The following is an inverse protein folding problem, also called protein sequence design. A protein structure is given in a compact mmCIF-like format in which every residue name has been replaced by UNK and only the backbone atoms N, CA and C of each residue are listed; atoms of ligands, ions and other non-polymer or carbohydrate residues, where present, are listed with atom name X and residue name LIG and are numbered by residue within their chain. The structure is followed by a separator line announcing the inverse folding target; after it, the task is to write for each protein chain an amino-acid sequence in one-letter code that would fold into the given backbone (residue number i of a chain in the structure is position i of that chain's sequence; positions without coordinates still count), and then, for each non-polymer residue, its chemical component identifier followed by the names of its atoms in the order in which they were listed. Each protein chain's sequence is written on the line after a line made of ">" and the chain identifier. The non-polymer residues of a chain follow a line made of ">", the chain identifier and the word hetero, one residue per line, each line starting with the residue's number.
data_IF_498251254634
#
_entry.id   IF_498251254634
#
_cell.length_a   1.000
_cell.length_b   1.000
_cell.length_c   1.000
_cell.angle_alpha   90.00
_cell.angle_beta   90.00
_cell.angle_gamma   90.00
#
_symmetry.space_group_name_H-M   'P 1'
#
loop_
_entity.id
_entity.type
_entity.pdbx_description
1 polymer ?
#
# COMPACT_ATOMS: atom_id res chain seq x y z
N UNK A 1 -11.92 17.78 -7.16
CA UNK A 1 -11.08 16.56 -7.27
C UNK A 1 -11.65 15.27 -8.14
N UNK A 2 -10.46 14.85 -8.87
CA UNK A 2 -11.13 13.78 -9.91
C UNK A 2 -11.04 12.38 -8.87
N UNK A 3 -12.43 11.70 -8.59
CA UNK A 3 -11.72 10.51 -8.39
C UNK A 3 -11.12 9.39 -8.76
N UNK A 4 -9.51 9.63 -8.23
CA UNK A 4 -8.45 8.70 -9.07
C UNK A 4 -9.05 7.39 -9.13
N UNK A 5 -8.99 6.83 -10.20
CA UNK A 5 -9.62 5.24 -10.17
C UNK A 5 -8.74 4.44 -9.97
N UNK A 6 -8.17 3.70 -9.00
CA UNK A 6 -6.93 2.84 -9.25
C UNK A 6 -7.36 1.13 -9.15
N UNK A 7 -6.62 0.89 -10.34
CA UNK A 7 -7.34 -0.58 -10.70
C UNK A 7 -6.41 -1.36 -9.33
N UNK A 8 -7.11 -2.86 -9.24
CA UNK A 8 -6.60 -3.57 -8.29
C UNK A 8 -5.12 -4.31 -8.28
N UNK A 9 -4.76 -4.42 -9.91
CA UNK A 9 -3.61 -4.84 -10.35
C UNK A 9 -2.54 -3.68 -10.09
N UNK A 10 -2.87 -2.53 -10.50
CA UNK A 10 -1.55 -1.54 -10.32
C UNK A 10 -1.47 -1.16 -9.22
N UNK A 11 -2.23 -0.92 -8.29
CA UNK A 11 -2.70 -0.40 -6.99
C UNK A 11 -1.23 -2.40 -6.07
N UNK A 12 -1.73 -3.48 -6.51
CA UNK A 12 -0.90 -4.72 -6.33
C UNK A 12 0.65 -4.40 -6.78
N UNK A 13 1.02 -4.49 -7.68
CA UNK A 13 2.20 -4.04 -8.38
C UNK A 13 2.81 -2.81 -7.59
N UNK A 14 2.45 -1.66 -7.79
CA UNK A 14 3.18 -0.82 -7.14
C UNK A 14 3.34 -1.11 -5.39
N UNK A 15 1.92 -1.36 -5.03
CA UNK A 15 2.92 -1.63 -3.53
C UNK A 15 3.89 -3.32 -3.37
N UNK A 16 3.89 -3.58 -4.18
CA UNK A 16 4.52 -4.85 -4.22
C UNK A 16 6.23 -4.65 -4.62
N UNK A 17 6.58 -4.05 -5.64
CA UNK A 17 7.65 -3.33 -6.01
C UNK A 17 8.12 -2.46 -5.01
N UNK A 18 7.01 -1.36 -4.89
CA UNK A 18 7.85 -0.25 -3.61
C UNK A 18 8.22 -0.34 -2.33
N UNK A 19 7.30 -1.37 -1.83
CA UNK A 19 7.16 -1.56 -0.53
C UNK A 19 7.86 -3.02 -0.26
N UNK A 20 8.58 -3.85 -1.10
CA UNK A 20 9.23 -4.64 -1.48
C UNK A 20 7.84 -5.96 -0.52
N UNK A 21 6.71 -5.84 -0.60
CA UNK A 21 5.76 -6.22 0.19
C UNK A 21 5.86 -8.07 -0.29
N UNK A 22 5.95 -9.23 0.17
CA UNK A 22 5.95 -10.36 -0.68
C UNK A 22 4.41 -11.05 -0.34
N UNK A 23 3.82 -10.80 -1.10
CA UNK A 23 2.21 -10.83 -1.28
C UNK A 23 2.20 -12.37 -1.22
N UNK A 24 1.00 -13.54 -0.33
CA UNK A 24 0.40 -14.59 -0.94
C UNK A 24 -0.32 -14.37 -1.79
N UNK A 25 -0.43 -15.07 -2.50
CA UNK A 25 -1.20 -15.48 -3.77
C UNK A 25 -2.33 -16.52 -3.42
N UNK A 26 -2.62 -16.74 -2.43
CA UNK A 26 -3.75 -17.93 -1.95
C UNK A 26 -4.74 -17.49 -1.63
N UNK A 27 -5.86 -17.52 -2.55
CA UNK A 27 -7.56 -17.00 -2.00
C UNK A 27 -7.79 -16.04 -3.14
N UNK A 28 -9.13 -15.64 -2.87
CA UNK A 28 -9.22 -14.36 -3.41
C UNK A 28 -8.56 -12.77 -3.56
N UNK A 29 -7.96 -12.62 -2.87
CA UNK A 29 -7.08 -11.26 -2.34
C UNK A 29 -5.87 -11.65 -2.37
N UNK A 30 -4.74 -10.69 -2.30
CA UNK A 30 -3.21 -10.25 -2.21
C UNK A 30 -3.31 -10.08 -0.58
N UNK A 31 -2.45 -11.05 0.13
CA UNK A 31 -2.27 -10.15 1.48
C UNK A 31 -0.97 -10.71 1.98
N UNK A 32 -0.07 -9.27 1.74
CA UNK A 32 0.87 -9.76 2.48
C UNK A 32 1.48 -8.53 3.87
N UNK A 33 2.43 -9.00 4.46
CA UNK A 33 3.03 -8.27 5.31
C UNK A 33 3.99 -7.14 5.38
N UNK A 34 3.83 -5.44 5.24
CA UNK A 34 5.41 -4.93 5.11
C UNK A 34 6.22 -5.10 6.30
N UNK A 35 7.40 -5.27 6.11
CA UNK A 35 8.65 -5.81 6.89
C UNK A 35 9.27 -4.19 6.87
N UNK A 36 9.58 -3.87 7.90
CA UNK A 36 10.07 -2.90 8.62
C UNK A 36 11.65 -2.89 9.15
N UNK A 37 12.96 -2.67 8.92
CA UNK A 37 13.67 -3.72 9.72
C UNK A 37 13.52 -5.20 10.04
N UNK A 38 13.10 -6.21 9.26
CA UNK A 38 13.16 -7.53 9.65
C UNK A 38 11.63 -7.49 10.48
N UNK A 39 10.96 -6.63 11.23
CA UNK A 39 9.68 -7.12 11.78
C UNK A 39 8.71 -6.24 10.93
N UNK A 40 7.31 -7.13 10.82
CA UNK A 40 6.50 -7.35 10.48
C UNK A 40 5.66 -6.20 11.09
N UNK A 41 5.06 -5.09 10.57
CA UNK A 41 4.62 -3.60 10.85
C UNK A 41 2.77 -3.92 10.97
N UNK A 42 2.51 -4.08 9.18
CA UNK A 42 0.97 -3.98 9.17
C UNK A 42 0.79 -4.89 8.40
N UNK A 43 -0.48 -5.41 7.95
CA UNK A 43 -0.82 -6.73 7.19
C UNK A 43 -1.69 -5.52 6.33
N UNK A 44 -1.25 -5.88 4.86
CA UNK A 44 -2.01 -5.26 3.70
C UNK A 44 -2.97 -6.54 2.63
N UNK A 45 -3.91 -6.24 2.33
CA UNK A 45 -4.56 -6.79 1.90
C UNK A 45 -5.50 -6.06 0.09
N UNK A 46 -4.87 -6.66 -0.62
CA UNK A 46 -5.27 -6.38 -1.89
C UNK A 46 -6.48 -7.32 -2.70
N UNK A 47 -7.58 -6.95 -3.41
CA UNK A 47 -8.49 -8.01 -3.79
C UNK A 47 -7.88 -8.20 -5.20
N UNK A 48 -7.91 -9.79 -5.74
CA UNK A 48 -7.37 -9.85 -7.06
C UNK A 48 -8.43 -9.00 -8.01
N UNK A 49 -8.20 -9.17 -9.07
CA UNK A 49 -8.55 -8.92 -10.72
C UNK A 49 -7.97 -7.54 -10.95
N UNK A 50 -8.65 -7.18 -12.32
CA UNK A 50 -8.39 -5.88 -12.53
C UNK A 50 -9.40 -5.25 -12.93
N UNK A 51 -10.53 -5.18 -12.05
CA UNK A 51 -11.38 -4.67 -11.94
C UNK A 51 -10.90 -2.89 -10.90
N UNK A 52 -11.23 -1.91 -11.23
CA UNK A 52 -11.30 -0.85 -10.38
C UNK A 52 -11.65 -0.97 -9.12
N UNK A 53 -10.74 -0.75 -7.93
CA UNK A 53 -11.06 -0.38 -6.60
C UNK A 53 -12.25 0.45 -5.79
N UNK A 54 -13.29 0.13 -5.39
CA UNK A 54 -14.40 0.58 -5.01
C UNK A 54 -13.93 1.57 -3.32
N UNK A 55 -14.43 3.06 -3.70
CA UNK A 55 -13.71 3.99 -2.85
C UNK A 55 -13.65 2.87 -1.43
N UNK A 56 -14.21 2.50 -0.78
CA UNK A 56 -14.43 1.59 0.14
C UNK A 56 -12.61 0.89 0.18
N UNK A 57 -12.70 -0.08 -0.50
CA UNK A 57 -11.13 -0.78 -0.53
C UNK A 57 -9.76 0.18 -0.59
N UNK A 58 -9.95 1.17 -1.03
CA UNK A 58 -8.54 2.19 -1.62
C UNK A 58 -8.73 2.93 0.28
N UNK A 59 -9.97 3.08 0.40
CA UNK A 59 -9.80 3.69 1.93
C UNK A 59 -9.21 2.45 3.32
N UNK A 60 -9.22 1.74 3.13
CA UNK A 60 -8.69 0.08 3.99
C UNK A 60 -7.56 0.37 3.69
N UNK A 61 -6.99 0.03 1.99
CA UNK A 61 -5.46 0.25 1.77
C UNK A 61 -4.84 1.21 2.18
N UNK A 62 -5.49 2.33 2.05
CA UNK A 62 -4.89 3.41 2.54
C UNK A 62 -4.45 3.68 4.09
N UNK A 63 -5.66 2.80 4.56
CA UNK A 63 -5.35 3.18 6.47
C UNK A 63 -4.42 2.45 6.85
N UNK A 64 -4.52 0.88 5.78
CA UNK A 64 -3.51 0.13 6.41
C UNK A 64 -2.40 0.58 6.24
N UNK A 65 -2.12 1.38 5.41
CA UNK A 65 -0.41 1.63 4.86
C UNK A 65 -0.03 3.23 5.47
N UNK A 66 -1.20 3.57 5.93
CA UNK A 66 -0.99 4.70 7.10
C UNK A 66 -0.40 6.25 6.39
N UNK A 67 -1.35 6.24 5.28
CA UNK A 67 -0.85 6.76 3.99
C UNK A 67 -2.50 8.21 4.12
N UNK A 68 -2.27 9.21 4.05
CA UNK A 68 -3.58 10.28 3.52
C UNK A 68 -3.85 10.22 2.25
N UNK A 69 -4.70 10.29 1.49
CA UNK A 69 -5.43 10.74 -0.28
C UNK A 69 -4.32 10.92 -0.65
N UNK A 70 -3.67 12.24 -0.63
CA UNK A 70 -2.98 13.00 -1.81
C UNK A 70 -1.52 11.93 -1.49
N UNK A 71 -0.52 10.97 -0.43
CA UNK A 71 0.26 10.60 -0.36
C UNK A 71 -0.27 9.33 -1.21
N UNK A 72 -1.50 8.20 -0.84
CA UNK A 72 -1.92 7.25 -1.83
C UNK A 72 -2.10 7.49 -3.31
N UNK A 73 -2.29 8.36 -3.52
CA UNK A 73 -2.14 9.13 -5.06
C UNK A 73 -1.27 8.88 -5.59
N UNK A 74 -0.30 9.60 -5.36
CA UNK A 74 1.11 9.79 -5.49
C UNK A 74 2.02 8.42 -5.07
N UNK A 75 1.88 7.66 -4.29
CA UNK A 75 2.27 6.18 -4.33
C UNK A 75 1.93 5.82 -5.74
N UNK A 76 0.66 5.49 -6.24
CA UNK A 76 0.26 4.77 -7.07
C UNK A 76 0.30 5.53 -8.54
N UNK A 77 0.20 6.59 -8.75
CA UNK A 77 0.73 7.65 -10.06
C UNK A 77 1.68 8.12 -10.27
N UNK A 78 2.99 8.43 -9.33
CA UNK A 78 4.16 8.69 -9.42
C UNK A 78 5.11 7.09 -9.52
N UNK A 79 5.68 6.58 -10.87
CA UNK A 79 6.01 5.59 -10.61
C UNK A 79 7.85 5.48 -10.15
N UNK A 80 8.33 6.24 -9.34
CA UNK A 80 9.37 6.06 -8.32
C UNK A 80 9.17 6.56 -7.07
N UNK A 81 10.20 6.99 -5.98
CA UNK A 81 10.60 5.84 -5.20
C UNK A 81 10.07 5.28 -4.02
N UNK A 82 10.25 4.03 -4.13
CA UNK A 82 9.55 3.69 -2.82
C UNK A 82 10.50 4.14 -1.15
N UNK A 83 11.82 4.57 -1.43
CA UNK A 83 12.59 5.39 -0.46
C UNK A 83 11.36 6.25 0.41
N UNK A 84 10.95 7.13 0.04
CA UNK A 84 9.90 8.57 0.63
C UNK A 84 9.06 7.78 1.98
N UNK A 85 8.59 6.47 1.24
CA UNK A 85 7.56 5.42 2.11
C UNK A 85 8.14 4.68 3.30
N UNK A 86 9.63 4.51 3.31
CA UNK A 86 9.84 4.25 4.19
C UNK A 86 10.89 5.06 4.97
N UNK A 87 11.32 6.11 4.88
CA UNK A 87 11.23 7.01 5.47
C UNK A 87 10.05 7.91 6.44
N UNK A 88 8.96 7.61 5.96
CA UNK A 88 7.92 8.19 6.91
C UNK A 88 7.69 6.95 7.32
N UNK A 89 7.66 5.32 7.21
CA UNK A 89 7.84 4.61 8.39
C UNK A 89 8.60 5.13 9.50
N UNK A 90 9.70 5.03 9.01
CA UNK A 90 10.76 5.32 9.77
C UNK A 90 10.64 6.63 11.00
N UNK A 91 9.74 7.74 10.82
CA UNK A 91 9.84 8.84 11.43
C UNK A 91 8.28 8.42 12.36
N UNK A 92 7.27 7.48 11.65
CA UNK A 92 5.88 6.99 12.49
C UNK A 92 6.59 6.20 13.74
N UNK A 93 7.42 5.30 13.35
CA UNK A 93 8.48 4.40 14.20
C UNK A 93 9.27 5.62 15.77
N UNK A 94 9.79 6.61 15.26
CA UNK A 94 10.16 7.53 16.22
C UNK A 94 9.21 8.47 16.84
N UNK A 95 8.00 8.25 16.75
CA UNK A 95 6.73 8.97 17.28
C UNK A 95 6.34 7.82 18.22
N UNK A 96 6.61 6.85 18.06
CA UNK A 96 6.29 5.50 19.20
C UNK A 96 4.40 4.94 18.37
N UNK A 97 4.60 5.05 17.04
CA UNK A 97 3.39 4.76 16.18
C UNK A 97 3.31 3.18 15.85
N UNK A 98 4.44 2.57 15.46
CA UNK A 98 4.85 1.38 15.14
C UNK A 98 5.02 0.73 15.88
#
# INVERSE_FOLDING_TARGET
>A
MSKSTFRANQVYNVISNKLEIQFRTSGPHFTGWYILEGKKTHRISVPKGRKTLSAGVQKDVREKLRLNEEEFSSLIECPMKGKDYAAKMQDLKGQGIL
#
